data_IF_347678008025
#
_entry.id   IF_347678008025
#
_cell.length_a   1.000
_cell.length_b   1.000
_cell.length_c   1.000
_cell.angle_alpha   90.00
_cell.angle_beta   90.00
_cell.angle_gamma   90.00
#
_symmetry.space_group_name_H-M   'P 1'
#
loop_
_entity.id
_entity.type
_entity.pdbx_description
1 polymer ?
#
# COMPACT_ATOMS: atom_id res chain seq x y z
N UNK A 1 -22.96 51.76 14.29
CA UNK A 1 -23.84 50.90 13.64
C UNK A 1 -22.83 49.75 13.22
N UNK A 2 -22.30 49.32 13.23
CA UNK A 2 -21.10 48.56 12.44
C UNK A 2 -21.57 46.92 12.65
N UNK A 3 -21.91 46.58 11.65
CA UNK A 3 -22.71 45.02 11.51
C UNK A 3 -21.35 44.17 11.10
N UNK A 4 -20.81 43.20 11.41
CA UNK A 4 -19.95 42.20 11.18
C UNK A 4 -21.07 40.98 11.15
N UNK A 5 -20.99 40.38 9.78
CA UNK A 5 -21.55 39.42 9.71
C UNK A 5 -20.56 38.25 9.28
N UNK A 6 -20.51 36.96 10.02
CA UNK A 6 -20.15 36.20 10.10
C UNK A 6 -20.40 35.16 9.00
N UNK A 7 -19.31 34.58 8.45
CA UNK A 7 -18.95 33.53 7.41
C UNK A 7 -17.53 33.25 7.30
N UNK A 8 -16.86 31.92 7.17
CA UNK A 8 -18.09 30.98 7.81
C UNK A 8 -16.47 29.43 7.75
N UNK A 9 -17.85 28.49 7.87
CA UNK A 9 -16.97 27.57 8.85
C UNK A 9 -15.85 26.82 7.58
N UNK A 10 -14.69 26.54 8.35
CA UNK A 10 -13.40 25.72 7.91
C UNK A 10 -14.21 24.22 8.33
N UNK A 11 -14.05 23.32 7.37
CA UNK A 11 -14.47 22.03 7.49
C UNK A 11 -13.07 21.41 7.83
N UNK A 12 -13.11 21.12 9.39
CA UNK A 12 -11.34 20.40 9.69
C UNK A 12 -12.03 18.83 9.07
N UNK A 13 -11.25 18.34 8.47
CA UNK A 13 -11.22 16.37 7.82
C UNK A 13 -10.91 16.31 9.68
N UNK A 14 -11.50 15.41 10.02
CA UNK A 14 -11.39 14.08 11.38
C UNK A 14 -10.44 13.90 10.87
N UNK A 15 -9.15 13.69 11.19
CA UNK A 15 -8.33 12.79 10.81
C UNK A 15 -8.28 11.74 12.40
N UNK A 16 -9.09 10.78 11.22
CA UNK A 16 -9.76 10.07 12.87
C UNK A 16 -7.76 9.42 13.11
N UNK A 17 -7.02 9.32 14.31
CA UNK A 17 -6.26 8.62 14.92
C UNK A 17 -6.88 7.59 15.26
N UNK A 18 -7.24 6.16 14.80
CA UNK A 18 -7.25 4.96 14.92
C UNK A 18 -6.25 4.79 16.23
N UNK A 19 -6.40 4.07 17.52
CA UNK A 19 -5.96 3.65 18.19
C UNK A 19 -5.32 2.15 17.91
N UNK A 20 -3.34 2.06 18.02
CA UNK A 20 -3.13 1.30 17.98
C UNK A 20 -3.48 -0.17 18.12
N UNK A 21 -4.26 -0.97 17.21
CA UNK A 21 -4.92 -2.35 17.55
C UNK A 21 -3.28 -3.38 17.09
N UNK A 22 -3.26 -4.24 17.90
CA UNK A 22 -2.29 -5.19 17.70
C UNK A 22 -2.30 -6.05 16.42
N UNK A 23 -2.93 -5.46 15.32
CA UNK A 23 -3.07 -6.14 13.93
C UNK A 23 -1.99 -4.89 13.14
N UNK A 24 -0.73 -5.29 12.76
CA UNK A 24 0.39 -4.78 11.99
C UNK A 24 -0.32 -4.16 10.89
N UNK A 25 -0.91 -2.61 10.33
CA UNK A 25 -1.51 -2.43 9.48
C UNK A 25 -0.39 -3.11 7.95
N UNK A 26 -1.05 -3.30 7.27
CA UNK A 26 -0.83 -4.11 5.80
C UNK A 26 -0.66 -3.46 4.64
N UNK A 27 -0.12 -3.40 3.84
CA UNK A 27 0.68 -3.12 2.55
C UNK A 27 0.64 -4.21 1.57
N UNK A 28 -0.51 -4.08 0.46
CA UNK A 28 -0.64 -5.25 -0.56
C UNK A 28 0.40 -4.96 -1.52
N UNK A 29 1.04 -5.89 -1.39
CA UNK A 29 2.14 -5.49 -2.75
C UNK A 29 0.98 -5.77 -4.38
N UNK A 30 1.57 -5.32 -5.50
CA UNK A 30 0.72 -5.47 -6.72
C UNK A 30 0.75 -6.99 -7.20
N UNK A 31 1.49 -7.94 -6.55
CA UNK A 31 1.54 -9.27 -7.02
C UNK A 31 -0.12 -10.13 -6.23
N UNK A 32 -0.42 -9.44 -5.00
CA UNK A 32 -1.18 -10.01 -4.15
C UNK A 32 -2.24 -9.46 -4.54
N UNK A 33 -2.61 -8.00 -4.66
CA UNK A 33 -3.40 -7.05 -5.73
C UNK A 33 -4.19 -8.16 -7.13
N UNK A 34 -3.43 -8.50 -7.59
CA UNK A 34 -3.32 -9.09 -8.99
C UNK A 34 -3.95 -10.69 -8.58
N UNK A 35 -3.39 -11.12 -7.22
CA UNK A 35 -4.10 -12.70 -6.80
C UNK A 35 -5.38 -12.59 -6.52
N UNK A 36 -5.40 -11.54 -5.93
CA UNK A 36 -7.13 -11.21 -5.45
C UNK A 36 -8.25 -11.27 -6.52
N UNK A 37 -7.78 -10.20 -7.50
CA UNK A 37 -8.06 -10.04 -8.87
C UNK A 37 -8.62 -11.11 -9.44
N UNK A 38 -7.92 -11.78 -9.96
CA UNK A 38 -7.74 -13.86 -10.80
C UNK A 38 -8.63 -14.26 -10.07
N UNK A 39 -9.11 -14.31 -8.56
CA UNK A 39 -10.40 -14.64 -7.85
C UNK A 39 -9.33 -15.77 -6.57
N UNK A 40 -8.23 -16.12 -6.43
CA UNK A 40 -7.69 -16.78 -5.97
C UNK A 40 -8.02 -16.78 -4.98
N UNK A 41 -8.81 -18.44 -4.42
CA UNK A 41 -9.92 -17.75 -3.27
C UNK A 41 -9.04 -17.94 -1.62
N UNK A 42 -7.91 -19.01 -1.28
CA UNK A 42 -6.89 -18.70 -0.13
C UNK A 42 -6.72 -16.81 -0.12
N UNK A 43 -6.36 -16.21 -1.05
CA UNK A 43 -5.93 -14.69 -0.76
C UNK A 43 -7.08 -13.94 -0.54
N UNK A 44 -8.20 -14.08 -1.27
CA UNK A 44 -9.80 -13.79 -1.22
C UNK A 44 -10.24 -13.63 0.42
N UNK A 45 -10.13 -14.43 0.75
CA UNK A 45 -10.32 -15.02 1.97
C UNK A 45 -9.47 -14.58 3.16
N UNK A 46 -7.96 -14.62 2.92
CA UNK A 46 -6.81 -13.56 3.44
C UNK A 46 -7.41 -12.61 3.33
N UNK A 47 -7.31 -11.65 2.51
CA UNK A 47 -7.51 -9.94 2.00
C UNK A 47 -8.92 -9.66 2.57
N UNK A 48 -10.44 -10.23 3.08
CA UNK A 48 -11.47 -10.28 3.59
C UNK A 48 -11.26 -10.28 5.39
N UNK A 49 -10.58 -11.14 5.51
CA UNK A 49 -10.28 -11.75 6.91
C UNK A 49 -9.44 -10.04 7.66
N UNK A 50 -8.04 -10.11 6.68
CA UNK A 50 -7.53 -8.54 7.49
C UNK A 50 -8.21 -7.56 7.44
N UNK A 51 -9.04 -7.56 6.55
CA UNK A 51 -10.13 -6.30 6.07
C UNK A 51 -11.02 -5.72 7.38
N UNK A 52 -11.31 -7.18 7.56
CA UNK A 52 -12.30 -6.96 8.90
C UNK A 52 -11.94 -6.19 10.32
N UNK A 53 -10.14 -6.54 10.32
CA UNK A 53 -9.54 -6.06 11.40
C UNK A 53 -9.17 -4.48 11.30
N UNK A 54 -8.67 -3.95 9.81
CA UNK A 54 -7.67 -3.21 9.38
C UNK A 54 -7.96 -2.76 8.00
N UNK A 55 -8.29 -1.16 7.73
CA UNK A 55 -8.19 -1.43 5.69
C UNK A 55 -6.93 -1.58 5.24
N UNK A 56 -7.06 -2.70 4.52
CA UNK A 56 -5.91 -3.03 3.86
C UNK A 56 -5.22 -1.80 2.66
N UNK A 57 -3.62 -1.54 3.35
CA UNK A 57 -3.00 -0.16 2.28
C UNK A 57 -2.45 -1.29 0.91
N UNK A 58 -2.66 0.12 0.07
CA UNK A 58 -1.55 -0.47 -1.49
C UNK A 58 -1.04 0.61 -1.67
N UNK A 59 0.18 0.60 -2.08
CA UNK A 59 0.90 1.49 -2.90
C UNK A 59 0.32 2.34 -3.81
N UNK A 60 -0.15 3.26 -4.58
CA UNK A 60 0.02 4.09 -5.65
C UNK A 60 0.45 3.75 -6.76
N UNK A 61 1.58 3.46 -6.80
CA UNK A 61 2.54 2.41 -7.77
C UNK A 61 1.96 0.78 -8.10
N UNK A 62 1.52 0.15 -7.09
CA UNK A 62 0.84 -1.05 -7.40
C UNK A 62 -0.57 -0.75 -8.12
N UNK A 63 -1.38 0.60 -7.51
CA UNK A 63 -2.66 1.11 -8.42
C UNK A 63 -2.34 1.44 -9.85
N UNK A 64 -1.39 1.69 -10.33
CA UNK A 64 -0.68 2.14 -11.73
C UNK A 64 -0.31 1.08 -12.54
N UNK A 65 0.28 -0.08 -11.65
CA UNK A 65 0.70 -1.64 -12.24
C UNK A 65 -0.90 -2.28 -12.42
N UNK A 66 -1.83 -2.02 -11.69
CA UNK A 66 -2.88 -2.98 -11.69
C UNK A 66 -3.89 -2.71 -13.16
N UNK A 67 -3.91 -1.11 -13.20
CA UNK A 67 -4.63 -0.58 -14.56
C UNK A 67 -3.96 -0.22 -15.33
N UNK A 68 -2.54 -0.62 -15.12
CA UNK A 68 -1.79 -1.00 -16.80
C UNK A 68 -1.59 -2.09 -16.85
N UNK A 69 -2.32 -3.19 -16.44
CA UNK A 69 -2.45 -4.40 -16.59
C UNK A 69 -3.81 -5.10 -17.05
N UNK A 70 -4.61 -4.73 -16.26
CA UNK A 70 -5.83 -4.44 -16.41
C UNK A 70 -6.51 -4.57 -17.83
N UNK A 71 -7.30 -5.55 -18.35
CA UNK A 71 -8.16 -5.65 -19.32
C UNK A 71 -9.74 -4.68 -19.41
N UNK A 72 -10.34 -4.26 -20.23
CA UNK A 72 -11.79 -3.45 -20.30
C UNK A 72 -12.03 -3.92 -19.63
N UNK A 73 -12.83 -5.42 -19.78
CA UNK A 73 -14.00 -6.18 -19.15
C UNK A 73 -13.45 -6.43 -17.45
N UNK A 74 -12.55 -6.14 -17.00
CA UNK A 74 -12.29 -6.18 -15.54
C UNK A 74 -12.47 -4.98 -14.79
N UNK A 75 -12.35 -3.94 -15.89
CA UNK A 75 -12.24 -2.26 -15.11
C UNK A 75 -13.60 -2.36 -14.15
N UNK A 76 -14.64 -2.97 -13.46
CA UNK A 76 -15.98 -2.43 -12.58
C UNK A 76 -15.05 -3.21 -11.40
N UNK A 77 -14.74 -4.44 -11.58
CA UNK A 77 -14.63 -5.17 -10.37
C UNK A 77 -13.36 -4.60 -10.14
N UNK A 78 -12.17 -4.50 -11.04
CA UNK A 78 -10.66 -3.42 -10.77
C UNK A 78 -11.08 -2.26 -9.70
N UNK A 79 -11.77 -1.57 -10.39
CA UNK A 79 -11.97 -0.09 -9.40
C UNK A 79 -13.02 -0.66 -8.07
N UNK A 80 -14.07 -1.11 -7.94
CA UNK A 80 -14.59 -1.55 -6.71
C UNK A 80 -13.75 -1.91 -5.74
N UNK A 81 -12.66 -2.72 -6.47
CA UNK A 81 -11.43 -3.64 -5.17
C UNK A 81 -10.97 -2.14 -4.75
N UNK A 82 -9.93 -1.56 -5.71
CA UNK A 82 -9.19 -1.05 -5.26
C UNK A 82 -9.53 0.93 -4.79
N UNK A 83 -11.16 1.00 -4.65
CA UNK A 83 -11.68 1.72 -3.98
C UNK A 83 -12.06 1.01 -2.63
N UNK A 84 -12.15 -0.16 -2.33
CA UNK A 84 -11.82 -0.46 -0.99
C UNK A 84 -10.49 -0.68 -0.24
N UNK A 85 -9.71 0.21 -0.54
CA UNK A 85 -8.23 -0.18 -0.36
C UNK A 85 -8.17 1.49 -0.12
N UNK A 86 -6.96 1.56 1.48
CA UNK A 86 -6.68 3.07 1.30
C UNK A 86 -5.08 2.99 0.94
N UNK A 87 -5.38 3.65 -0.26
CA UNK A 87 -4.23 3.99 -1.15
C UNK A 87 -2.55 5.34 -0.35
N UNK A 88 -1.78 4.85 -0.41
CA UNK A 88 -0.85 5.53 0.33
C UNK A 88 0.16 6.22 -0.92
N UNK A 89 -0.05 7.48 -1.17
CA UNK A 89 0.50 8.50 -1.84
C UNK A 89 2.07 8.51 -2.04
N UNK A 90 2.83 8.69 -2.90
CA UNK A 90 4.19 9.23 -3.17
C UNK A 90 4.33 10.29 -2.22
N UNK A 91 5.33 10.61 -1.73
CA UNK A 91 5.69 11.88 -0.82
C UNK A 91 6.88 12.20 -1.25
N UNK A 92 7.53 13.18 -1.06
CA UNK A 92 9.22 13.62 -1.29
C UNK A 92 9.91 12.48 -0.04
N UNK A 93 9.42 12.17 1.33
CA UNK A 93 10.37 11.35 1.43
C UNK A 93 10.18 9.98 1.43
N UNK A 94 9.19 9.43 1.17
CA UNK A 94 9.21 8.50 0.60
C UNK A 94 9.96 7.98 -0.27
N UNK A 95 10.10 8.87 -1.94
CA UNK A 95 11.05 9.56 -2.97
C UNK A 95 12.44 9.34 -2.46
N UNK A 96 12.55 9.65 -1.51
CA UNK A 96 14.14 10.15 -0.90
C UNK A 96 14.20 8.96 -0.56
N UNK A 97 13.92 8.26 0.30
CA UNK A 97 14.34 6.71 1.07
C UNK A 97 14.14 5.54 0.17
N UNK A 98 13.16 5.79 -1.10
CA UNK A 98 13.42 4.79 -2.60
C UNK A 98 14.56 4.92 -3.48
N UNK A 99 14.97 6.41 -3.07
CA UNK A 99 16.61 6.44 -4.03
C UNK A 99 17.52 6.12 -2.90
N UNK A 100 17.44 6.58 -1.85
CA UNK A 100 18.31 5.61 -1.16
C UNK A 100 18.90 3.92 -0.74
N UNK A 101 17.39 3.60 -1.00
CA UNK A 101 17.44 2.12 -1.16
C UNK A 101 18.15 1.17 -2.41
N UNK A 102 17.52 2.44 -3.07
CA UNK A 102 18.11 1.86 -5.04
C UNK A 102 19.46 2.06 -5.02
N UNK A 103 19.90 3.34 -4.39
CA UNK A 103 21.78 3.68 -4.12
C UNK A 103 22.76 2.79 -3.45
N UNK A 104 21.88 2.14 -2.29
CA UNK A 104 22.47 1.19 -1.51
C UNK A 104 22.73 -0.39 -2.03
N UNK A 105 21.57 -0.70 -2.94
CA UNK A 105 21.47 -2.08 -3.59
C UNK A 105 22.56 -2.32 -4.81
N UNK A 106 22.85 -0.97 -5.32
CA UNK A 106 23.34 -0.97 -6.12
C UNK A 106 24.99 -1.17 -6.58
N UNK A 107 25.05 -0.26 -5.17
CA UNK A 107 26.91 -0.69 -4.55
C UNK A 107 27.01 -1.70 -3.89
N UNK A 108 25.94 -2.81 -3.64
CA UNK A 108 26.50 -4.19 -3.30
C UNK A 108 25.90 -4.89 -4.64
N UNK A 109 26.25 -4.55 -5.48
CA UNK A 109 25.77 -5.39 -7.19
C UNK A 109 24.26 -5.96 -7.41
N UNK A 110 23.27 -5.40 -6.30
CA UNK A 110 21.85 -6.08 -6.71
C UNK A 110 21.14 -4.87 -7.41
N UNK A 111 19.89 -5.87 -8.43
CA UNK A 111 19.02 -4.75 -8.45
C UNK A 111 17.72 -4.65 -7.73
N UNK A 112 17.40 -3.55 -7.69
CA UNK A 112 16.19 -2.62 -6.75
C UNK A 112 15.39 -2.20 -7.42
N UNK A 113 14.23 -2.35 -8.54
CA UNK A 113 13.52 -1.67 -9.10
C UNK A 113 12.90 -0.72 -8.72
N UNK A 114 12.62 0.71 -9.05
CA UNK A 114 11.75 1.68 -8.65
C UNK A 114 10.36 1.56 -8.07
N UNK A 115 10.01 0.51 -8.00
CA UNK A 115 7.99 0.70 -8.19
C UNK A 115 8.73 -0.24 -6.29
N UNK A 116 9.46 -1.57 -6.42
CA UNK A 116 9.73 -1.98 -5.42
C UNK A 116 10.57 -1.58 -4.36
N UNK A 117 11.48 -0.34 -4.78
CA UNK A 117 11.63 0.48 -3.64
C UNK A 117 11.31 1.28 -3.03
N UNK A 118 10.03 1.86 -4.18
CA UNK A 118 8.82 2.71 -3.26
C UNK A 118 8.00 2.32 -2.72
N UNK A 119 7.32 1.13 -2.64
CA UNK A 119 6.66 -0.06 -2.11
C UNK A 119 7.28 -0.12 -0.52
N UNK A 120 8.41 -1.09 -0.78
CA UNK A 120 9.58 -0.80 0.51
C UNK A 120 9.52 0.43 1.36
N UNK A 121 9.94 1.11 0.62
CA UNK A 121 10.28 3.16 1.30
C UNK A 121 8.81 3.48 2.07
N UNK A 122 7.56 2.94 1.28
CA UNK A 122 6.57 3.37 1.63
C UNK A 122 6.23 2.52 3.05
N UNK A 123 6.34 1.42 2.99
CA UNK A 123 6.28 0.42 4.45
C UNK A 123 6.85 0.78 5.24
N UNK A 124 8.43 1.21 4.99
CA UNK A 124 9.52 1.16 6.17
C UNK A 124 9.05 2.73 6.91
N UNK A 125 8.55 3.72 6.31
CA UNK A 125 8.10 5.09 6.89
C UNK A 125 6.83 4.84 7.71
N UNK A 126 5.73 4.53 6.97
CA UNK A 126 4.27 3.82 7.94
C UNK A 126 4.66 3.10 8.57
N UNK A 127 5.57 2.06 8.77
CA UNK A 127 5.58 1.18 9.63
C UNK A 127 4.66 -0.24 9.31
N UNK A 128 4.49 -0.48 8.00
CA UNK A 128 3.49 -1.05 7.15
C UNK A 128 4.20 -2.71 7.31
N UNK A 129 3.49 -3.53 7.61
CA UNK A 129 3.63 -4.84 7.20
C UNK A 129 3.76 -5.44 5.56
N UNK A 130 4.35 -5.95 4.42
CA UNK A 130 4.20 -5.89 3.59
C UNK A 130 3.49 -7.21 3.05
N UNK A 131 2.44 -7.31 2.07
CA UNK A 131 2.08 -8.66 1.79
C UNK A 131 2.47 -8.70 0.63
N UNK A 132 3.44 -9.77 0.35
CA UNK A 132 4.01 -9.75 -1.03
C UNK A 132 4.10 -11.78 -1.46
N UNK A 133 3.55 -12.48 -3.13
CA UNK A 133 4.28 -13.67 -3.36
C UNK A 133 5.67 -13.50 -3.17
N UNK A 134 6.69 -12.12 -3.69
CA UNK A 134 8.31 -12.14 -4.05
C UNK A 134 8.59 -11.24 -3.17
N UNK A 135 8.74 -11.84 -1.30
CA UNK A 135 9.48 -11.72 -0.76
C UNK A 135 11.46 -11.49 -0.77
N UNK A 136 11.64 -12.49 -1.72
CA UNK A 136 13.23 -12.53 -2.09
C UNK A 136 13.43 -11.55 -3.02
N UNK A 137 12.81 -10.52 -3.73
CA UNK A 137 12.72 -9.31 -4.14
C UNK A 137 13.02 -8.11 -3.24
N UNK A 138 13.04 -8.19 -2.15
CA UNK A 138 12.73 -7.19 -0.87
C UNK A 138 14.00 -7.67 0.02
N UNK A 139 15.44 -7.57 -0.28
CA UNK A 139 16.57 -7.95 0.05
C UNK A 139 16.89 -6.45 1.89
N UNK A 140 15.88 -6.06 2.12
CA UNK A 140 15.85 -4.54 2.84
C UNK A 140 15.46 -5.02 4.44
N UNK A 141 16.54 -4.19 4.83
CA UNK A 141 16.38 -4.44 6.41
C UNK A 141 15.54 -4.00 7.14
N UNK A 142 14.88 -4.15 8.04
CA UNK A 142 14.20 -3.81 9.04
C UNK A 142 12.70 -3.69 7.69
N UNK A 143 12.29 -4.36 6.71
CA UNK A 143 11.16 -4.51 6.14
C UNK A 143 10.35 -5.69 6.91
N UNK A 144 9.22 -5.78 7.29
CA UNK A 144 8.29 -6.23 7.80
C UNK A 144 7.52 -7.52 6.79
N UNK A 145 7.10 -8.35 6.85
CA UNK A 145 6.43 -9.01 6.12
C UNK A 145 5.03 -9.68 6.82
N UNK A 146 4.07 -9.45 6.38
CA UNK A 146 2.48 -9.84 6.54
C UNK A 146 2.15 -11.27 6.70
N UNK A 147 1.98 -11.85 7.53
CA UNK A 147 1.57 -13.92 7.56
C UNK A 147 0.59 -14.37 6.77
N UNK A 148 0.30 -14.66 5.76
CA UNK A 148 -0.86 -15.25 5.14
C UNK A 148 -0.19 -16.29 3.71
N UNK A 149 -1.44 -16.83 3.17
CA UNK A 149 -1.21 -17.55 2.21
C UNK A 149 0.02 -17.38 0.84
N UNK A 150 1.03 -16.31 1.32
CA UNK A 150 2.01 -15.72 -0.06
C UNK A 150 2.95 -16.23 1.16
N UNK A 151 3.12 -16.50 2.47
CA UNK A 151 4.30 -16.91 3.32
C UNK A 151 4.36 -18.19 2.79
N UNK A 152 5.39 -18.26 1.65
CA UNK A 152 5.87 -19.51 1.63
C UNK A 152 7.47 -20.27 1.76
#
# INVERSE_FOLDING_TARGET
MWSATCGGFGQRRIVVCAAPSAVDSILLDTDVLIWYLRGREPIKAWVHEVGSLDVPRCSALSVTEVVAGMRPREEPTTREFLESLAVVDVDREIAWLAGELIQDHGRRGLILDFVDATIAATCLRHDLALATYNARHYPIRGLRFAHGPFSG
#
